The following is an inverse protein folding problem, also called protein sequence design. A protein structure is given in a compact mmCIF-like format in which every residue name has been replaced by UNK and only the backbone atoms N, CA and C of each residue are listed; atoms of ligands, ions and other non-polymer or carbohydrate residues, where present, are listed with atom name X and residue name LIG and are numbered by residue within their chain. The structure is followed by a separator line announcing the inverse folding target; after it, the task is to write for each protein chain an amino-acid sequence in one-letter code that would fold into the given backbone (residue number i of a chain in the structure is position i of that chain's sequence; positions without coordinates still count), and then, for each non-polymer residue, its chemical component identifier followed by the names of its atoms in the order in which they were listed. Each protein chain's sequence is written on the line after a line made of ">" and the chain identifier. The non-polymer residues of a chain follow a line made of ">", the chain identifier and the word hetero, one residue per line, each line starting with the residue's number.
data_IF_604167220625
#
_entry.id   IF_604167220625
#
_cell.length_a   1.000
_cell.length_b   1.000
_cell.length_c   1.000
_cell.angle_alpha   90.00
_cell.angle_beta   90.00
_cell.angle_gamma   90.00
#
_symmetry.space_group_name_H-M   'P 1'
#
loop_
_entity.id
_entity.type
_entity.pdbx_description
1 polymer ?
#
# COMPACT_ATOMS: atom_id res chain seq x y z
N UNK A 1 7.65 -10.07 -6.32
CA UNK A 1 7.68 -8.63 -5.54
C UNK A 1 8.46 -9.20 -4.23
N UNK A 2 9.05 -8.07 -4.36
CA UNK A 2 10.19 -7.84 -3.17
C UNK A 2 8.96 -7.91 -1.63
N UNK A 3 9.42 -8.92 -0.93
CA UNK A 3 9.57 -8.22 0.86
C UNK A 3 9.38 -7.33 1.14
N UNK A 4 8.49 -6.61 1.62
CA UNK A 4 9.16 -5.40 2.48
C UNK A 4 10.38 -5.16 3.25
N UNK A 5 11.04 -6.36 3.96
CA UNK A 5 12.12 -6.27 4.75
C UNK A 5 12.52 -7.72 4.38
N UNK A 6 12.41 -8.38 2.91
CA UNK A 6 12.65 -9.69 2.65
C UNK A 6 13.80 -9.39 1.44
N UNK A 7 15.06 -10.51 1.68
CA UNK A 7 16.10 -10.33 0.52
C UNK A 7 15.70 -9.79 -1.04
N UNK A 8 16.36 -9.43 -1.61
CA UNK A 8 15.97 -8.70 -3.04
C UNK A 8 15.75 -9.92 -3.89
N UNK A 9 14.65 -9.73 -4.70
CA UNK A 9 14.08 -11.09 -5.64
C UNK A 9 13.70 -10.43 -7.27
N UNK A 10 14.17 -11.23 -7.80
CA UNK A 10 13.20 -10.87 -9.63
C UNK A 10 11.79 -10.60 -9.81
N UNK A 11 11.48 -9.51 -9.98
CA UNK A 11 10.03 -9.04 -10.41
C UNK A 11 9.98 -9.70 -11.76
N UNK A 12 9.02 -11.25 -11.18
CA UNK A 12 8.39 -11.81 -12.86
C UNK A 12 7.10 -11.61 -12.42
N UNK A 13 6.30 -11.54 -14.05
CA UNK A 13 5.00 -11.65 -13.78
C UNK A 13 4.68 -13.22 -13.60
N UNK A 14 3.81 -13.69 -12.27
CA UNK A 14 3.43 -14.50 -12.52
C UNK A 14 2.28 -15.21 -13.02
N UNK A 15 0.63 -14.12 -13.27
CA UNK A 15 -0.20 -14.75 -13.88
C UNK A 15 -0.27 -13.39 -14.59
N UNK A 16 -1.22 -13.93 -15.69
CA UNK A 16 -2.06 -12.72 -16.35
C UNK A 16 -3.50 -12.74 -16.43
N UNK A 17 -4.17 -11.93 -16.48
CA UNK A 17 -5.68 -12.07 -17.07
C UNK A 17 -5.90 -11.20 -18.02
N UNK A 18 -6.57 -11.30 -19.36
CA UNK A 18 -6.41 -10.52 -20.10
C UNK A 18 -8.42 -10.58 -20.66
N UNK A 19 -9.20 -9.27 -20.19
CA UNK A 19 -10.43 -9.40 -20.53
C UNK A 19 -10.11 -8.27 -21.45
N UNK A 20 -11.92 -7.82 -21.85
CA UNK A 20 -12.36 -6.97 -22.98
C UNK A 20 -12.08 -5.88 -21.92
N UNK A 21 -12.25 -4.23 -22.27
CA UNK A 21 -11.99 -2.88 -21.83
C UNK A 21 -13.32 -2.84 -20.86
N UNK A 22 -14.36 -3.36 -20.81
CA UNK A 22 -15.74 -3.19 -20.60
C UNK A 22 -15.69 -3.96 -19.02
N UNK A 23 -15.28 -5.28 -18.99
CA UNK A 23 -15.01 -5.77 -17.99
C UNK A 23 -14.21 -5.23 -16.30
N UNK A 24 -14.73 -4.95 -15.14
CA UNK A 24 -14.60 -4.21 -14.46
C UNK A 24 -13.29 -5.28 -13.64
N UNK A 25 -12.11 -4.57 -13.23
CA UNK A 25 -10.90 -5.40 -13.48
C UNK A 25 -10.59 -6.11 -11.68
N UNK A 26 -11.16 -5.22 -11.20
CA UNK A 26 -10.88 -5.17 -9.40
C UNK A 26 -11.33 -6.83 -8.91
N UNK A 27 -12.88 -7.34 -9.03
CA UNK A 27 -13.72 -8.32 -9.09
C UNK A 27 -13.12 -9.73 -10.15
N UNK A 28 -12.85 -9.07 -11.44
CA UNK A 28 -12.37 -10.21 -12.23
C UNK A 28 -10.78 -10.33 -12.16
N UNK A 29 -9.95 -10.02 -11.22
CA UNK A 29 -8.52 -10.22 -11.06
C UNK A 29 -8.85 -11.49 -9.47
N UNK A 30 -9.59 -11.12 -9.15
CA UNK A 30 -9.96 -12.08 -7.81
C UNK A 30 -10.07 -13.82 -7.82
N UNK A 31 -10.58 -14.42 -8.94
CA UNK A 31 -10.03 -15.69 -9.05
C UNK A 31 -8.58 -15.58 -9.42
N UNK A 32 -7.83 -15.17 -10.16
CA UNK A 32 -6.44 -15.18 -10.58
C UNK A 32 -5.50 -14.92 -8.94
N UNK A 33 -6.11 -14.67 -8.24
CA UNK A 33 -5.50 -14.56 -7.01
C UNK A 33 -5.74 -15.55 -6.42
N UNK A 34 -6.87 -15.89 -6.17
CA UNK A 34 -7.25 -17.78 -5.93
C UNK A 34 -6.59 -18.55 -6.24
N UNK A 35 -6.70 -18.84 -7.67
CA UNK A 35 -5.78 -19.83 -8.29
C UNK A 35 -4.40 -19.53 -8.01
N UNK A 36 -3.59 -18.29 -7.90
CA UNK A 36 -2.62 -18.24 -7.44
C UNK A 36 -1.91 -19.02 -5.91
N UNK A 37 -3.16 -19.03 -4.90
CA UNK A 37 -3.06 -19.40 -3.51
C UNK A 37 -3.37 -21.02 -3.70
N UNK A 38 -4.35 -21.69 -5.02
CA UNK A 38 -4.71 -22.88 -4.66
C UNK A 38 -2.93 -23.21 -5.57
N UNK A 39 -2.17 -23.08 -6.24
CA UNK A 39 -0.82 -23.36 -6.95
C UNK A 39 -0.10 -23.04 -5.54
N UNK A 40 -0.16 -23.10 -4.42
CA UNK A 40 1.18 -23.10 -3.20
C UNK A 40 1.93 -21.41 -3.34
N UNK A 41 1.37 -20.71 -3.67
CA UNK A 41 2.16 -19.22 -3.63
C UNK A 41 0.98 -18.37 -2.64
N UNK A 42 1.77 -18.04 -1.75
CA UNK A 42 1.37 -16.99 -0.30
C UNK A 42 2.00 -15.92 -0.90
N UNK A 43 -0.36 -15.02 -0.91
CA UNK A 43 0.48 -13.97 -0.86
C UNK A 43 0.16 -13.21 0.34
N UNK A 44 1.22 -12.40 0.58
CA UNK A 44 1.45 -11.39 1.63
C UNK A 44 0.88 -10.04 1.92
N UNK A 45 1.89 -9.28 0.51
CA UNK A 45 0.94 -7.64 0.13
C UNK A 45 0.80 -7.83 -1.08
N UNK A 46 -0.45 -7.26 -1.17
CA UNK A 46 -1.19 -7.15 -2.94
C UNK A 46 -1.30 -5.34 -2.59
N UNK A 47 -0.45 -4.89 -3.44
CA UNK A 47 -0.94 -3.44 -4.12
C UNK A 47 -1.45 -3.32 -5.11
N UNK A 48 -1.96 -2.55 -5.06
CA UNK A 48 -2.91 -2.00 -5.99
C UNK A 48 -3.26 -0.31 -6.02
N UNK A 49 -3.50 0.10 -7.28
CA UNK A 49 -3.92 1.34 -7.51
C UNK A 49 -5.17 1.99 -6.75
N UNK A 50 -5.30 3.15 -7.21
CA UNK A 50 -6.42 3.81 -6.41
C UNK A 50 -7.52 3.41 -7.45
N UNK A 51 -7.64 3.10 -8.61
CA UNK A 51 -8.91 2.15 -9.39
C UNK A 51 -9.42 1.04 -8.54
N UNK A 52 -8.69 0.50 -7.95
CA UNK A 52 -9.43 -1.23 -7.17
C UNK A 52 -10.07 -0.55 -6.06
N UNK A 53 -9.51 1.05 -5.62
CA UNK A 53 -10.38 1.30 -3.88
C UNK A 53 -11.62 1.93 -4.51
N UNK A 54 -12.19 2.04 -5.40
CA UNK A 54 -13.29 2.22 -5.80
C UNK A 54 -14.61 1.25 -5.75
N UNK A 55 -14.15 -0.03 -5.32
CA UNK A 55 -15.01 -1.08 -5.42
C UNK A 55 -15.51 -1.22 -3.78
N UNK A 56 -16.69 -1.68 -3.56
CA UNK A 56 -17.63 -2.00 -2.78
C UNK A 56 -16.66 -3.10 -1.68
N UNK A 57 -16.85 -3.61 -0.45
CA UNK A 57 -15.67 -4.08 -0.15
C UNK A 57 -15.34 -5.44 -0.17
N UNK A 58 -17.21 -6.10 -0.80
CA UNK A 58 -17.70 -7.76 -1.36
C UNK A 58 -16.91 -7.70 -2.74
N UNK A 59 -16.59 -6.96 -3.42
CA UNK A 59 -16.00 -7.09 -4.64
C UNK A 59 -14.41 -7.20 -4.55
N UNK A 60 -14.19 -6.50 -4.20
CA UNK A 60 -12.30 -6.71 -3.88
C UNK A 60 -11.99 -6.92 -2.49
N UNK A 61 -11.47 -5.73 -1.26
CA UNK A 61 -11.14 -5.69 -0.08
C UNK A 61 -11.44 -7.40 0.17
N UNK A 62 -13.17 -7.60 0.55
CA UNK A 62 -13.09 -8.95 2.06
C UNK A 62 -12.56 -10.47 0.88
N UNK A 63 -12.82 -10.38 -0.65
CA UNK A 63 -12.21 -11.78 -1.18
C UNK A 63 -10.81 -11.54 -0.98
N UNK A 64 -9.86 -10.68 -1.14
CA UNK A 64 -8.02 -9.95 -0.70
C UNK A 64 -7.85 -10.59 0.43
N UNK A 65 -8.36 -10.18 1.47
CA UNK A 65 -8.20 -10.59 2.84
C UNK A 65 -8.51 -11.83 3.33
N UNK A 66 -9.81 -12.11 2.81
CA UNK A 66 -9.53 -14.13 2.90
C UNK A 66 -8.64 -15.10 2.46
N UNK A 67 -7.88 -14.27 1.70
CA UNK A 67 -6.54 -15.17 1.14
C UNK A 67 -5.59 -15.24 1.87
N UNK A 68 -5.72 -13.93 3.11
CA UNK A 68 -4.31 -13.58 3.72
C UNK A 68 -3.58 -12.67 3.57
N UNK A 69 -3.93 -12.10 2.38
CA UNK A 69 -3.05 -10.97 1.57
C UNK A 69 -3.97 -9.49 2.44
N UNK A 70 -2.46 -8.73 2.98
CA UNK A 70 -2.54 -7.71 3.64
C UNK A 70 -2.77 -6.51 2.40
N UNK A 71 -4.19 -5.65 2.23
CA UNK A 71 -3.92 -4.50 1.02
C UNK A 71 -3.13 -3.54 1.42
N UNK A 72 -2.40 -2.57 0.19
CA UNK A 72 -1.56 -1.41 0.39
C UNK A 72 -2.19 -0.77 -0.91
N UNK A 73 -2.56 0.18 -1.03
CA UNK A 73 -3.80 0.51 -1.64
C UNK A 73 -3.74 2.34 -1.48
N UNK A 74 -3.62 3.01 -2.46
CA UNK A 74 -4.24 4.23 -2.60
C UNK A 74 -5.45 4.63 -1.84
N UNK A 75 -6.24 5.42 -0.94
CA UNK A 75 -7.46 5.47 -1.15
C UNK A 75 -8.28 6.69 -1.74
N UNK A 76 -9.37 6.20 -2.00
CA UNK A 76 -9.85 7.14 -2.82
C UNK A 76 -10.81 8.67 -2.07
N UNK A 77 -10.65 9.74 -2.58
CA UNK A 77 -10.44 10.99 -2.33
C UNK A 77 -11.61 11.05 -1.37
N UNK A 78 -13.01 10.53 -1.60
CA UNK A 78 -14.44 10.71 -0.80
C UNK A 78 -14.06 9.14 0.36
N UNK A 79 -13.09 8.64 0.59
CA UNK A 79 -12.96 7.54 1.49
C UNK A 79 -11.91 7.80 2.87
N UNK A 80 -11.44 9.17 2.21
CA UNK A 80 -9.87 9.85 2.93
C UNK A 80 -10.84 10.84 3.99
N UNK A 81 -9.66 11.12 4.76
CA UNK A 81 -10.50 12.07 6.59
C UNK A 81 -11.98 10.51 7.29
N UNK A 82 -12.47 11.67 8.26
CA UNK A 82 -13.42 11.30 9.48
C UNK A 82 -14.61 10.52 8.12
N UNK A 83 -15.21 9.24 8.52
CA UNK A 83 -16.02 8.86 7.62
C UNK A 83 -17.16 7.73 8.50
N UNK A 84 -17.20 7.97 9.63
CA UNK A 84 -18.09 7.44 10.42
C UNK A 84 -17.11 7.50 11.95
N UNK A 85 -18.05 6.55 12.61
CA UNK A 85 -17.93 6.10 14.03
C UNK A 85 -18.42 4.55 14.70
N UNK A 86 -17.29 3.96 15.01
CA UNK A 86 -17.87 3.00 16.05
C UNK A 86 -17.44 2.40 17.71
N UNK A 87 -18.79 2.59 18.26
CA UNK A 87 -18.84 2.42 19.82
C UNK A 87 -18.29 4.29 20.14
N UNK A 88 -18.15 5.05 19.52
CA UNK A 88 -17.77 6.36 19.06
C UNK A 88 -16.50 6.63 19.57
N UNK A 89 -15.46 5.85 18.71
CA UNK A 89 -14.23 5.97 18.14
C UNK A 89 -14.37 6.31 16.61
N UNK A 90 -13.69 7.40 15.96
CA UNK A 90 -13.96 8.21 14.83
C UNK A 90 -13.32 7.04 13.84
N UNK A 91 -13.75 6.55 12.87
CA UNK A 91 -13.13 5.80 11.97
C UNK A 91 -12.56 7.40 10.68
N UNK A 92 -11.39 6.92 10.47
CA UNK A 92 -11.41 7.55 9.73
C UNK A 92 -9.87 7.12 8.97
N UNK A 93 -9.67 6.65 7.16
CA UNK A 93 -8.50 6.86 6.56
C UNK A 93 -7.89 5.07 7.17
N UNK A 94 -9.12 4.74 7.22
CA UNK A 94 -9.09 2.77 7.59
C UNK A 94 -8.73 2.00 8.81
N UNK A 95 -9.08 3.09 9.56
CA UNK A 95 -8.53 3.23 11.32
C UNK A 95 -9.42 3.64 12.00
N UNK A 96 -8.95 3.11 13.84
CA UNK A 96 -10.27 3.90 14.51
C UNK A 96 -9.57 5.09 15.45
N UNK A 97 -9.97 6.06 15.74
CA UNK A 97 -9.24 7.16 16.06
C UNK A 97 -9.82 7.71 17.85
N UNK A 98 -9.74 8.16 19.06
CA UNK A 98 -9.99 8.91 19.93
C UNK A 98 -10.97 9.42 19.57
N UNK A 99 -11.84 9.89 19.94
CA UNK A 99 -13.36 10.66 19.75
C UNK A 99 -12.67 12.31 20.08
N UNK A 100 -11.67 12.44 20.69
CA UNK A 100 -11.18 13.83 21.25
C UNK A 100 -9.58 14.22 20.08
N UNK A 101 -9.68 13.24 19.04
CA UNK A 101 -8.99 13.69 17.70
C UNK A 101 -8.89 14.48 17.40
N UNK A 102 -8.07 15.69 17.21
CA UNK A 102 -7.93 16.88 16.39
C UNK A 102 -8.43 16.58 15.05
N UNK A 103 -9.02 17.07 14.65
CA UNK A 103 -9.77 17.48 13.04
C UNK A 103 -8.52 17.07 11.84
N UNK A 104 -7.78 18.71 12.03
CA UNK A 104 -6.86 18.88 11.27
C UNK A 104 -5.67 17.52 11.16
N UNK A 105 -5.72 16.53 12.12
CA UNK A 105 -4.54 15.79 11.97
C UNK A 105 -5.66 14.56 11.38
N UNK A 106 -6.97 14.31 11.70
CA UNK A 106 -7.86 13.63 10.57
C UNK A 106 -7.86 13.50 9.28
N UNK A 107 -7.53 14.76 8.47
CA UNK A 107 -7.63 15.33 7.73
C UNK A 107 -6.12 15.49 6.64
N UNK A 108 -5.62 14.46 7.59
CA UNK A 108 -4.16 14.97 6.92
C UNK A 108 -4.59 14.09 5.33
N UNK A 109 -3.87 15.09 4.21
CA UNK A 109 -3.61 14.55 3.05
C UNK A 109 -2.12 13.56 2.99
N UNK A 110 -2.71 13.43 1.58
CA UNK A 110 -1.30 12.43 0.80
C UNK A 110 -0.24 13.23 0.36
N UNK A 111 1.11 13.04 0.71
CA UNK A 111 2.25 14.11 0.28
C UNK A 111 2.21 13.89 -1.23
N UNK A 112 2.47 15.17 -1.41
CA UNK A 112 2.76 14.91 -3.09
C UNK A 112 4.37 14.51 -3.72
N UNK A 113 4.25 14.07 -4.86
CA UNK A 113 5.36 13.88 -5.75
C UNK A 113 6.56 14.40 -5.84
N UNK A 114 6.31 15.62 -5.28
CA UNK A 114 7.18 16.83 -5.53
C UNK A 114 7.69 17.23 -4.74
N UNK A 115 6.93 17.08 -3.38
CA UNK A 115 7.00 17.14 -1.70
C UNK A 115 8.49 17.73 -1.66
N UNK A 116 9.20 18.79 -1.15
CA UNK A 116 10.79 19.03 -0.22
C UNK A 116 10.78 18.27 0.62
N UNK A 117 12.23 18.44 1.08
CA UNK A 117 12.37 17.97 2.59
C UNK A 117 11.84 18.22 3.65
N UNK A 118 11.11 19.56 3.69
CA UNK A 118 10.79 20.31 4.99
C UNK A 118 9.26 19.46 4.90
N UNK A 119 8.15 19.72 3.77
CA UNK A 119 6.96 19.48 3.58
C UNK A 119 7.11 17.89 4.04
N UNK A 120 8.02 17.07 3.59
CA UNK A 120 7.87 15.37 3.89
C UNK A 120 8.19 15.44 5.52
N UNK A 121 8.87 16.33 6.54
CA UNK A 121 9.26 16.23 7.81
C UNK A 121 8.09 16.73 8.69
N UNK A 122 7.29 18.12 8.19
CA UNK A 122 6.13 18.07 8.59
C UNK A 122 4.85 17.34 8.82
N UNK A 123 5.18 16.62 7.65
CA UNK A 123 3.61 15.62 7.42
C UNK A 123 4.06 14.45 8.35
N UNK A 124 5.55 14.21 7.67
CA UNK A 124 5.65 12.66 8.99
C UNK A 124 5.75 12.88 9.96
N UNK A 125 5.80 13.87 10.85
CA UNK A 125 5.91 14.84 11.84
C UNK A 125 3.93 14.72 12.08
N UNK A 126 3.31 14.92 11.37
CA UNK A 126 1.82 14.98 11.70
C UNK A 126 1.20 13.76 11.94
N UNK A 127 1.61 12.30 10.64
CA UNK A 127 1.48 11.68 10.67
C UNK A 127 1.77 10.36 12.24
N UNK A 128 2.77 11.02 12.70
CA UNK A 128 3.51 10.48 14.10
C UNK A 128 2.34 10.45 14.41
N UNK A 129 1.85 12.02 15.00
CA UNK A 129 1.24 12.67 16.36
C UNK A 129 -0.16 11.98 16.19
N UNK A 130 -0.87 11.96 14.89
CA UNK A 130 -2.30 11.01 14.72
C UNK A 130 -1.97 9.84 15.45
N UNK A 131 -1.09 9.21 14.77
CA UNK A 131 -0.62 7.64 15.94
C UNK A 131 -0.91 7.16 16.82
N UNK A 132 -0.72 8.69 17.84
CA UNK A 132 -1.04 8.58 19.38
C UNK A 132 -2.33 8.64 19.71
N UNK A 133 -3.22 9.02 19.03
CA UNK A 133 -4.60 9.06 19.19
C UNK A 133 -5.38 7.60 18.15
N UNK A 134 -4.76 6.93 17.90
CA UNK A 134 -5.20 5.73 17.48
C UNK A 134 -5.61 4.78 18.20
N UNK A 135 -6.47 4.34 18.13
CA UNK A 135 -6.67 2.64 18.84
C UNK A 135 -6.00 1.64 18.49
N UNK A 136 -5.38 1.20 19.31
CA UNK A 136 -4.65 -0.02 18.51
C UNK A 136 -4.61 -1.51 18.94
N UNK A 137 -4.89 -2.12 18.18
CA UNK A 137 -5.23 -3.56 18.38
C UNK A 137 -4.31 -4.36 19.39
N UNK A 138 -4.95 -5.11 20.17
CA UNK A 138 -4.60 -6.01 21.15
C UNK A 138 -4.81 -7.64 20.76
N UNK A 139 -5.14 -7.99 19.91
CA UNK A 139 -5.72 -9.29 19.34
C UNK A 139 -5.08 -9.38 17.59
N UNK A 140 -5.01 -10.49 17.36
CA UNK A 140 -5.63 -10.84 15.81
C UNK A 140 -6.82 -10.74 15.42
N UNK A 141 -7.20 -10.83 14.47
CA UNK A 141 -8.26 -11.23 14.07
C UNK A 141 -8.45 -12.70 14.37
N UNK A 142 -10.18 -12.16 14.92
CA UNK A 142 -10.61 -14.11 15.32
C UNK A 142 -11.25 -14.71 13.64
N UNK A 143 -11.36 -16.37 13.75
CA UNK A 143 -11.98 -16.63 12.56
C UNK A 143 -12.93 -16.04 11.54
N UNK A 144 -13.90 -15.21 12.81
CA UNK A 144 -14.98 -14.50 12.09
C UNK A 144 -14.52 -12.88 11.59
N UNK A 145 -13.24 -12.54 11.45
CA UNK A 145 -12.68 -11.65 11.68
C UNK A 145 -13.25 -10.48 12.71
N UNK A 146 -13.38 -10.29 13.76
CA UNK A 146 -13.54 -9.86 14.81
C UNK A 146 -12.05 -9.11 15.53
N UNK A 147 -12.21 -8.05 15.93
CA UNK A 147 -10.50 -7.82 16.24
C UNK A 147 -10.92 -7.01 17.54
N UNK A 148 -10.26 -6.76 18.78
CA UNK A 148 -10.10 -6.17 20.16
C UNK A 148 -9.37 -5.48 20.14
N UNK A 149 -9.46 -3.99 19.87
CA UNK A 149 -8.63 -2.68 20.01
C UNK A 149 -8.68 -2.29 21.85
N UNK A 150 -8.03 -1.15 21.87
CA UNK A 150 -7.47 -0.59 23.44
C UNK A 150 -7.39 0.87 22.72
N UNK A 151 -8.43 1.74 24.09
CA UNK A 151 -8.25 3.22 23.76
C UNK A 151 -6.79 3.71 24.09
N UNK A 152 -6.53 4.49 23.16
CA UNK A 152 -5.14 4.90 23.52
C UNK A 152 -4.16 5.73 24.79
N UNK A 153 -5.41 6.03 25.43
CA UNK A 153 -4.77 6.76 26.78
C UNK A 153 -4.92 5.54 27.79
N UNK A 154 -5.74 3.95 27.39
CA UNK A 154 -5.32 2.92 28.47
C UNK A 154 -3.89 2.20 27.78
N UNK A 155 -3.72 2.95 26.59
CA UNK A 155 -2.29 2.23 25.86
C UNK A 155 -1.21 3.15 26.76
N UNK A 156 -1.38 4.12 27.25
CA UNK A 156 -0.42 5.34 27.69
C UNK A 156 0.36 5.87 26.45
N UNK A 157 -0.73 6.11 25.56
CA UNK A 157 0.00 7.14 24.59
C UNK A 157 -0.48 8.30 24.64
N UNK A 158 -1.77 8.40 24.92
CA UNK A 158 -1.72 10.01 25.70
C UNK A 158 -2.22 9.94 26.90
N UNK A 159 -2.72 11.28 27.40
CA UNK A 159 -3.47 11.69 28.96
C UNK A 159 -4.52 11.96 28.57
N UNK A 160 -5.84 11.96 29.69
CA UNK A 160 -7.03 11.92 29.80
C UNK A 160 -7.43 11.59 30.57
N UNK A 161 -8.62 12.91 30.98
CA UNK A 161 -8.92 12.88 32.16
C UNK A 161 -10.10 11.70 32.24
N UNK A 162 -10.91 11.24 31.66
CA UNK A 162 -11.73 9.91 31.39
C UNK A 162 -10.55 8.16 31.71
N UNK A 163 -9.60 8.65 31.80
CA UNK A 163 -8.62 7.54 32.41
C UNK A 163 -7.79 8.05 33.04
N UNK A 164 -7.88 7.84 34.40
CA UNK A 164 -6.82 8.54 35.63
C UNK A 164 -5.70 8.28 35.84
N UNK A 165 -5.36 6.68 35.51
CA UNK A 165 -4.20 6.25 35.38
C UNK A 165 -3.07 6.66 34.38
N UNK A 166 -3.43 7.56 32.96
CA UNK A 166 -2.85 8.22 32.10
C UNK A 166 -2.73 9.56 32.57
N UNK A 167 -2.81 9.85 33.77
CA UNK A 167 -2.51 11.38 33.88
C UNK A 167 -1.09 11.32 34.50
N UNK A 168 -0.84 10.39 35.16
CA UNK A 168 0.94 10.43 35.28
C UNK A 168 1.61 9.65 34.84
N UNK A 169 1.69 9.58 33.36
CA UNK A 169 2.52 9.67 32.01
C UNK A 169 3.26 11.00 32.55
N UNK A 170 4.38 10.79 31.49
CA UNK A 170 5.30 12.15 30.98
C UNK A 170 4.35 13.29 30.55
N UNK A 171 4.68 14.64 30.60
CA UNK A 171 3.94 15.47 29.77
C UNK A 171 4.01 16.04 28.52
N UNK A 172 5.51 15.40 28.05
CA UNK A 172 5.46 14.97 26.37
C UNK A 172 4.40 14.36 25.84
N UNK A 173 4.07 13.85 26.47
CA UNK A 173 2.50 13.23 26.00
C UNK A 173 1.34 14.06 25.70
N UNK A 174 0.86 14.15 24.36
CA UNK A 174 -0.62 14.54 24.30
C UNK A 174 -1.97 14.47 25.43
N UNK A 175 -2.74 15.65 25.76
CA UNK A 175 -3.31 15.98 26.71
C UNK A 175 -4.41 16.02 26.10
N UNK A 176 -5.89 15.36 26.72
CA UNK A 176 -7.07 15.48 26.31
C UNK A 176 -7.30 16.17 26.97
N UNK A 177 -7.50 17.96 26.94
CA UNK A 177 -7.65 18.77 27.79
C UNK A 177 -9.55 19.03 28.08
N UNK A 178 -10.39 18.45 26.83
CA UNK A 178 -11.42 18.65 26.47
C UNK A 178 -12.43 17.10 26.40
N UNK A 179 -12.33 16.58 27.15
CA UNK A 179 -13.39 15.31 26.95
C UNK A 179 -14.33 15.22 26.72
N UNK A 180 -15.22 14.20 25.83
CA UNK A 180 -16.81 14.52 25.54
C UNK A 180 -17.70 14.48 26.90
N UNK A 181 -18.16 15.10 27.03
CA UNK A 181 -19.01 15.37 28.22
C UNK A 181 -19.92 13.58 28.83
N UNK A 182 -20.32 13.27 27.67
CA UNK A 182 -21.12 12.18 27.44
C UNK A 182 -20.08 11.11 26.86
N UNK A 183 -19.24 10.73 27.75
CA UNK A 183 -18.22 8.72 26.98
C UNK A 183 -18.95 7.71 26.29
N UNK A 184 -18.74 8.10 25.15
CA UNK A 184 -19.08 6.90 24.56
C UNK A 184 -18.03 5.57 25.05
N UNK A 185 -18.88 4.46 24.20
CA UNK A 185 -18.07 3.37 24.66
C UNK A 185 -16.54 3.13 24.84
N UNK A 186 -16.47 3.42 23.65
CA UNK A 186 -14.90 3.64 23.60
C UNK A 186 -13.95 4.07 24.65
N UNK A 187 -14.71 4.83 25.25
CA UNK A 187 -13.75 6.24 26.09
C UNK A 187 -14.16 5.10 27.83
N UNK A 188 -15.60 4.51 27.92
CA UNK A 188 -15.70 3.93 28.91
C UNK A 188 -15.31 2.32 29.35
N UNK A 189 -14.82 1.75 28.31
CA UNK A 189 -14.70 0.31 28.42
C UNK A 189 -13.46 0.65 28.25
N UNK A 190 -12.63 -0.40 28.89
CA UNK A 190 -10.90 -0.96 28.55
C UNK A 190 -10.50 -1.13 27.21
N UNK A 191 -11.27 -2.17 26.69
CA UNK A 191 -11.23 -2.59 24.99
C UNK A 191 -12.57 -2.74 24.14
N UNK A 192 -12.71 -2.30 23.04
CA UNK A 192 -13.93 -2.64 22.35
C UNK A 192 -13.39 -3.20 21.08
N UNK A 193 -14.71 -4.45 20.67
CA UNK A 193 -14.77 -5.17 19.93
C UNK A 193 -15.17 -4.57 18.73
N UNK A 194 -14.14 -4.80 17.60
CA UNK A 194 -14.79 -4.45 15.92
C UNK A 194 -14.51 -5.33 14.88
N UNK A 195 -15.91 -5.35 14.53
CA UNK A 195 -16.20 -6.26 13.55
C UNK A 195 -15.98 -6.21 12.15
N UNK A 196 -15.65 -6.93 10.95
CA UNK A 196 -15.26 -7.30 9.96
C UNK A 196 -15.42 -6.11 9.11
N UNK A 197 -16.56 -5.63 9.46
CA UNK A 197 -17.44 -4.61 8.53
C UNK A 197 -16.98 -2.86 8.44
N UNK A 198 -16.37 -3.15 9.75
CA UNK A 198 -15.53 -1.50 10.14
C UNK A 198 -14.47 -1.18 9.29
N UNK A 199 -14.28 0.24 8.59
CA UNK A 199 -13.52 0.14 8.00
C UNK A 199 -13.52 -1.09 6.91
N UNK A 200 -14.16 -1.31 6.22
CA UNK A 200 -13.89 -3.10 5.27
C UNK A 200 -13.11 -2.56 3.87
N UNK A 201 -13.35 -1.64 3.74
CA UNK A 201 -13.08 -0.93 1.90
C UNK A 201 -11.59 -0.48 2.49
N UNK A 202 -11.29 0.41 3.72
CA UNK A 202 -10.48 1.17 3.73
C UNK A 202 -8.94 0.42 4.64
N UNK A 203 -9.19 -0.27 4.85
CA UNK A 203 -8.58 -1.02 6.33
C UNK A 203 -7.38 -1.41 5.38
N UNK A 204 -6.37 -1.39 5.82
CA UNK A 204 -4.90 -2.11 4.91
C UNK A 204 -3.61 -1.86 5.85
N UNK A 205 -2.67 -2.76 5.29
CA UNK A 205 -1.43 -3.23 6.18
C UNK A 205 -1.19 -2.15 6.90
N UNK A 206 -0.49 -0.61 6.22
CA UNK A 206 -0.06 0.76 6.98
C UNK A 206 -1.68 1.40 6.99
N UNK A 207 -0.87 2.73 8.19
CA UNK A 207 -1.74 3.36 8.52
C UNK A 207 -1.56 4.64 6.96
N UNK A 208 -2.63 5.01 6.49
CA UNK A 208 -2.61 5.96 5.71
C UNK A 208 -3.08 7.32 6.05
N UNK A 209 -2.04 8.39 5.42
CA UNK A 209 -1.32 8.32 4.60
C UNK A 209 0.12 8.41 5.39
N UNK A 210 0.58 7.71 6.42
CA UNK A 210 1.83 7.39 6.64
C UNK A 210 3.31 7.49 6.25
N UNK A 211 4.19 7.34 6.70
CA UNK A 211 5.56 7.01 6.11
C UNK A 211 5.85 5.43 5.21
N UNK A 212 5.25 4.77 6.79
CA UNK A 212 5.05 3.32 6.33
C UNK A 212 4.61 2.73 5.05
N UNK A 213 3.37 3.23 4.94
CA UNK A 213 2.38 2.73 3.62
C UNK A 213 3.83 3.82 2.39
N UNK A 214 3.57 4.97 2.30
CA UNK A 214 4.56 5.41 1.47
C UNK A 214 5.42 4.66 0.82
N UNK A 215 6.24 4.06 1.89
CA UNK A 215 7.49 3.42 1.60
C UNK A 215 7.08 2.13 0.78
N UNK A 216 5.69 1.67 1.34
CA UNK A 216 5.32 0.02 0.76
C UNK A 216 4.65 0.35 -0.43
N UNK A 217 4.16 1.71 -0.57
CA UNK A 217 2.57 1.54 -1.58
C UNK A 217 3.67 2.02 -3.16
N UNK A 218 5.16 2.47 -2.83
CA UNK A 218 5.92 2.83 -3.71
C UNK A 218 6.68 1.79 -4.75
N UNK A 219 6.68 0.34 -3.65
CA UNK A 219 6.37 -0.71 -4.43
C UNK A 219 5.87 -1.25 -5.93
N UNK A 220 4.49 -0.15 -5.89
CA UNK A 220 3.53 -0.47 -6.79
C UNK A 220 4.63 -0.23 -8.06
N UNK A 221 5.59 0.27 -8.37
CA UNK A 221 6.28 1.14 -9.16
C UNK A 221 6.50 -0.07 -9.96
N UNK A 222 7.07 -1.44 -9.62
CA UNK A 222 7.35 -2.55 -10.33
C UNK A 222 6.52 -3.32 -11.05
N UNK A 223 5.13 -2.92 -11.21
CA UNK A 223 4.32 -3.04 -12.22
C UNK A 223 4.06 -2.27 -13.61
N UNK A 224 4.15 -0.73 -13.18
CA UNK A 224 4.75 0.29 -14.12
C UNK A 224 5.74 -0.52 -14.89
N UNK A 225 6.81 -0.63 -14.27
CA UNK A 225 8.21 -0.84 -14.75
C UNK A 225 7.90 -2.16 -15.73
N UNK A 226 7.44 -3.17 -15.48
CA UNK A 226 6.72 -4.31 -16.16
C UNK A 226 5.98 -3.80 -17.30
N UNK A 227 5.39 -3.43 -17.55
CA UNK A 227 4.72 -3.02 -18.93
C UNK A 227 5.57 -1.74 -19.66
N UNK A 228 6.31 -0.79 -19.07
CA UNK A 228 7.37 0.21 -19.57
C UNK A 228 8.73 -1.10 -20.91
N UNK A 229 8.63 -2.11 -19.80
CA UNK A 229 9.89 -2.79 -20.34
C UNK A 229 9.09 -3.66 -21.61
N UNK A 230 7.84 -4.17 -21.35
CA UNK A 230 7.26 -5.61 -22.54
C UNK A 230 7.12 -4.42 -23.56
N UNK A 231 6.55 -3.21 -23.61
CA UNK A 231 6.30 -1.96 -24.33
C UNK A 231 7.49 -1.23 -25.44
N UNK A 232 8.75 -1.69 -24.45
CA UNK A 232 10.10 -1.11 -25.16
C UNK A 232 10.13 -1.69 -26.44
N UNK A 233 10.70 -0.68 -27.49
CA UNK A 233 10.90 -1.25 -29.17
C UNK A 233 12.61 -1.95 -28.99
N UNK A 234 13.13 -1.62 -27.98
CA UNK A 234 14.45 -2.65 -28.31
C UNK A 234 14.77 -3.90 -27.79
N UNK A 235 13.43 -4.21 -27.08
CA UNK A 235 13.00 -5.52 -26.50
C UNK A 235 12.09 -6.23 -26.93
N UNK A 236 10.84 -6.01 -26.94
CA UNK A 236 9.18 -6.40 -27.02
C UNK A 236 8.49 -5.91 -28.04
N UNK A 237 8.36 -5.05 -27.88
CA UNK A 237 8.03 -4.06 -28.67
C UNK A 237 6.18 -4.23 -29.09
N UNK A 238 5.67 -4.14 -27.83
CA UNK A 238 4.47 -4.47 -27.92
C UNK A 238 3.15 -3.19 -27.82
N UNK A 239 3.65 -2.28 -29.06
CA UNK A 239 3.41 -1.11 -29.44
C UNK A 239 2.05 -1.37 -30.00
N UNK A 240 0.92 -0.58 -30.00
CA UNK A 240 -0.44 -0.50 -30.75
C UNK A 240 -0.14 -0.47 -32.09
N UNK A 241 0.87 0.47 -32.69
CA UNK A 241 1.00 -0.04 -34.21
C UNK A 241 1.52 -1.31 -34.74
N UNK A 242 2.24 -2.41 -33.81
CA UNK A 242 2.81 -3.29 -34.24
C UNK A 242 1.88 -4.81 -33.96
N UNK A 243 1.71 -4.58 -33.08
CA UNK A 243 0.66 -5.97 -32.45
C UNK A 243 -0.61 -6.21 -33.37
N UNK A 244 -0.84 -6.22 -34.43
CA UNK A 244 -2.29 -6.68 -35.15
C UNK A 244 -3.00 -7.82 -34.83
N UNK A 245 -2.66 -8.50 -33.97
CA UNK A 245 -3.70 -9.26 -33.94
C UNK A 245 -5.17 -9.21 -33.07
N UNK A 246 -5.59 -9.90 -33.51
CA UNK A 246 -7.39 -9.93 -33.21
C UNK A 246 -7.72 -11.12 -32.31
N UNK A 247 -8.86 -10.65 -31.47
CA UNK A 247 -9.48 -11.62 -30.71
C UNK A 247 -8.66 -11.94 -29.33
N UNK A 248 -9.35 -12.40 -28.18
CA UNK A 248 -8.50 -12.25 -26.96
C UNK A 248 -7.83 -13.51 -27.35
N UNK A 249 -7.79 -14.38 -27.56
CA UNK A 249 -7.22 -15.62 -27.71
C UNK A 249 -5.72 -15.55 -28.11
N UNK A 250 -5.33 -15.35 -29.60
CA UNK A 250 -4.40 -14.61 -29.87
C UNK A 250 -3.57 -13.42 -29.40
N UNK A 251 -4.34 -12.48 -28.80
CA UNK A 251 -3.64 -11.56 -28.26
C UNK A 251 -3.09 -12.37 -26.77
N UNK A 252 -3.77 -12.91 -25.86
CA UNK A 252 -3.39 -13.57 -24.76
C UNK A 252 -2.20 -14.57 -24.87
N UNK A 253 -1.78 -15.31 -25.90
CA UNK A 253 -0.78 -16.49 -26.35
C UNK A 253 0.40 -15.33 -26.60
N UNK A 254 0.25 -14.11 -27.30
CA UNK A 254 1.02 -13.42 -27.74
C UNK A 254 1.79 -12.74 -26.40
N UNK A 255 0.90 -12.15 -25.24
CA UNK A 255 0.92 -11.20 -24.34
C UNK A 255 1.73 -12.50 -23.28
N UNK A 256 1.65 -13.66 -23.16
CA UNK A 256 2.05 -14.53 -22.89
C UNK A 256 3.58 -14.68 -22.97
N UNK A 257 3.60 -14.82 -24.14
CA UNK A 257 5.17 -15.23 -24.80
C UNK A 257 5.95 -14.30 -24.35
N UNK A 258 5.57 -13.21 -24.66
CA UNK A 258 5.96 -11.93 -23.99
C UNK A 258 6.88 -12.01 -22.73
N UNK A 259 5.93 -11.87 -21.94
CA UNK A 259 5.69 -11.95 -20.75
C UNK A 259 7.02 -12.73 -20.00
N UNK A 260 6.69 -14.40 -20.64
CA UNK A 260 7.97 -15.70 -20.67
C UNK A 260 9.43 -14.95 -20.94
N UNK A 261 9.28 -14.54 -22.00
CA UNK A 261 10.57 -14.09 -22.43
C UNK A 261 11.11 -12.48 -22.06
N UNK A 262 10.50 -11.70 -21.30
CA UNK A 262 10.70 -10.75 -20.31
C UNK A 262 11.23 -11.63 -18.71
N UNK A 263 10.66 -12.17 -18.03
CA UNK A 263 10.71 -13.13 -17.23
C UNK A 263 12.02 -13.52 -16.97
N UNK A 264 12.66 -14.32 -18.32
CA UNK A 264 13.58 -15.16 -18.81
C UNK A 264 14.73 -13.68 -18.15
N UNK A 265 14.70 -12.96 -19.18
CA UNK A 265 15.65 -11.82 -19.31
C UNK A 265 15.86 -10.92 -17.64
N UNK A 266 14.66 -10.71 -17.34
CA UNK A 266 14.55 -10.49 -15.63
C UNK A 266 15.60 -11.40 -14.59
N UNK A 267 15.15 -12.56 -14.77
CA UNK A 267 15.89 -13.32 -13.79
C UNK A 267 17.79 -13.84 -14.60
N UNK A 268 17.63 -13.76 -15.44
CA UNK A 268 19.06 -14.21 -15.75
C UNK A 268 20.00 -12.44 -15.41
N UNK A 269 19.35 -11.31 -15.50
CA UNK A 269 20.04 -10.33 -14.89
C UNK A 269 20.04 -10.25 -13.43
N UNK A 270 19.25 -10.57 -13.13
CA UNK A 270 18.98 -10.83 -11.45
C UNK A 270 20.22 -11.47 -11.21
N UNK A 271 20.40 -13.03 -11.26
CA UNK A 271 21.48 -13.82 -11.04
C UNK A 271 22.42 -13.40 -11.49
N UNK A 272 23.33 -12.71 -12.54
CA UNK A 272 24.70 -12.04 -12.96
C UNK A 272 24.81 -10.89 -12.29
N UNK A 273 23.84 -10.26 -11.56
CA UNK A 273 24.45 -8.92 -10.86
C UNK A 273 24.79 -9.76 -9.36
N UNK A 274 23.46 -10.34 -8.72
CA UNK A 274 24.17 -11.00 -7.62
C UNK A 274 25.61 -12.17 -8.01
N UNK A 275 26.21 -12.94 -8.85
CA UNK A 275 27.44 -13.34 -8.79
C UNK A 275 28.41 -11.79 -8.66
N UNK A 276 28.20 -11.22 -9.06
CA UNK A 276 28.73 -9.67 -9.32
C UNK A 276 28.97 -9.04 -8.14
N UNK A 277 28.15 -8.86 -7.17
CA UNK A 277 27.99 -8.39 -5.95
C UNK A 277 28.82 -9.38 -5.34
N UNK A 278 28.51 -10.59 -5.23
CA UNK A 278 29.17 -11.97 -4.14
C UNK A 278 30.97 -11.25 -4.25
N UNK A 279 30.88 -11.49 -6.23
CA UNK A 279 32.24 -11.32 -6.33
C UNK A 279 33.28 -10.39 -5.69
N UNK A 280 32.58 -9.06 -6.01
CA UNK A 280 32.67 -7.62 -5.71
C UNK A 280 32.69 -7.36 -3.74
N UNK A 281 32.60 -8.56 -3.02
CA UNK A 281 32.00 -8.59 -1.45
C UNK A 281 33.34 -9.40 -1.11
N UNK A 282 33.46 -10.85 -1.75
CA UNK A 282 35.39 -11.09 -1.99
C UNK A 282 36.54 -10.33 -2.30
N UNK A 283 36.19 -9.41 -3.31
CA UNK A 283 37.27 -8.14 -3.25
C UNK A 283 37.61 -7.02 -2.68
N UNK A 284 36.47 -7.34 -1.05
CA UNK A 284 36.01 -6.01 -0.81
C UNK A 284 35.66 -4.93 -0.69
N UNK A 285 34.86 -4.92 -1.94
CA UNK A 285 34.30 -3.77 -2.46
C UNK A 285 32.55 -3.47 -2.23
N UNK A 286 32.24 -2.48 -1.97
CA UNK A 286 30.88 -2.08 -2.02
C UNK A 286 29.58 -3.06 -3.16
N UNK A 287 28.80 -3.34 -3.19
CA UNK A 287 27.88 -3.55 -3.95
C UNK A 287 27.40 -2.79 -5.03
N UNK A 288 27.17 -3.08 -6.17
CA UNK A 288 27.16 -2.22 -7.31
C UNK A 288 26.02 -1.66 -7.38
N UNK A 289 25.62 -0.42 -6.98
CA UNK A 289 24.22 -0.04 -7.25
C UNK A 289 24.47 0.47 -8.51
N UNK A 290 22.73 0.25 -9.16
CA UNK A 290 22.25 0.49 -10.22
C UNK A 290 22.55 2.36 -10.28
N UNK A 291 23.54 2.41 -11.24
CA UNK A 291 23.21 4.29 -11.78
C UNK A 291 22.11 4.89 -12.33
N UNK A 292 21.39 5.74 -11.26
CA UNK A 292 19.70 6.18 -12.32
C UNK A 292 20.63 7.33 -13.46
N UNK A 293 20.37 6.80 -14.57
CA UNK A 293 20.49 7.58 -16.07
C UNK A 293 19.94 9.01 -15.51
N UNK A 294 20.58 10.26 -14.99
CA UNK A 294 19.96 11.01 -15.05
C UNK A 294 20.00 11.22 -16.41
N UNK A 295 18.68 12.30 -16.60
CA UNK A 295 18.23 12.58 -18.05
C UNK A 295 19.03 13.73 -17.90
N UNK A 296 20.14 14.30 -18.24
CA UNK A 296 20.96 15.47 -18.80
C UNK A 296 19.92 16.63 -19.38
N UNK A 297 20.10 17.93 -19.13
CA UNK A 297 19.55 18.71 -19.82
C UNK A 297 19.84 19.03 -21.37
N UNK A 298 20.70 17.73 -21.60
CA UNK A 298 20.80 17.71 -22.91
C UNK A 298 19.68 16.85 -23.71
N UNK A 299 19.68 15.82 -23.05
CA UNK A 299 18.89 15.09 -23.39
C UNK A 299 16.95 15.73 -23.30
N UNK A 300 16.29 16.35 -22.41
CA UNK A 300 15.15 16.99 -22.62
C UNK A 300 15.49 17.98 -23.76
N UNK A 301 16.40 18.66 -24.09
CA UNK A 301 16.42 19.45 -25.37
C UNK A 301 16.32 18.87 -26.37
N UNK A 302 17.16 17.39 -26.60
CA UNK A 302 16.65 16.66 -27.96
C UNK A 302 15.70 16.30 -28.12
N UNK A 303 14.79 15.98 -26.80
CA UNK A 303 13.30 15.39 -26.71
C UNK A 303 12.32 16.03 -27.11
N UNK A 304 12.31 17.55 -27.55
CA UNK A 304 11.84 19.13 -27.69
C UNK A 304 12.46 19.24 -29.33
N UNK A 305 13.23 18.99 -29.33
CA UNK A 305 13.75 19.77 -30.91
C UNK A 305 13.26 18.57 -32.18
N UNK A 306 12.68 17.40 -32.00
CA UNK A 306 11.89 16.78 -33.18
C UNK A 306 10.44 17.49 -33.75
N UNK A 307 10.66 17.84 -34.83
CA UNK A 307 9.44 18.06 -35.79
C UNK A 307 8.77 17.11 -35.75
N UNK A 308 7.43 17.67 -36.34
CA UNK A 308 5.51 16.71 -36.16
C UNK A 308 6.00 16.01 -37.29
#
# INVERSE_FOLDING_TARGET
>A
MRDEHGPPVPELARRMHLASCDHDPPPAFVPVLQRMTRDGITITDLLADSGYAYRVPERWALPVRALGAELIQDLHPNDRGPNGTHMGAITANGRLYCPATPTALLEISPLPRAASAEQTAAHDQQCAELARYKLSAITRHDPDGYQRVICPAAQGKIRCPLKPASLTLPYDRPEILDPPEHPPACCQQHTITVPPSVNAKTAQKHDYPSPAHRRSYNRRSAAERTFSTIKDPATNDISRGWCRLMRLTPIALFTATVLIARNLRIHDAFHARQAANQQRAADGLPPKHRKRRRQTTTDLISATNTPP
#
